data_IF_645649107845
#
_entry.id   IF_645649107845
#
_cell.length_a   1.000
_cell.length_b   1.000
_cell.length_c   1.000
_cell.angle_alpha   90.00
_cell.angle_beta   90.00
_cell.angle_gamma   90.00
#
_symmetry.space_group_name_H-M   'P 1'
#
loop_
_entity.id
_entity.type
_entity.pdbx_description
1 polymer ?
#
# COMPACT_ATOMS: atom_id res chain seq x y z
N UNK A 1 9.85 -4.93 14.46
CA UNK A 1 8.72 -4.49 14.07
C UNK A 1 9.35 -3.15 13.51
N UNK A 2 8.58 -2.76 12.32
CA UNK A 2 8.92 -1.93 10.84
C UNK A 2 8.04 -0.48 10.91
N UNK A 3 8.84 0.76 11.42
CA UNK A 3 8.05 1.66 11.46
C UNK A 3 6.68 1.80 10.33
N UNK A 4 7.79 1.74 9.17
CA UNK A 4 7.10 1.58 7.87
C UNK A 4 5.74 0.29 7.90
N UNK A 5 5.63 -0.59 8.04
CA UNK A 5 4.16 -1.47 8.45
C UNK A 5 3.78 -1.10 9.70
N UNK A 6 4.29 -0.17 10.32
CA UNK A 6 2.70 0.69 11.48
C UNK A 6 2.21 1.33 11.43
N UNK A 7 3.11 2.38 10.32
CA UNK A 7 2.60 3.74 9.82
C UNK A 7 1.58 3.12 8.87
N UNK A 8 1.71 1.95 7.97
CA UNK A 8 0.50 1.36 6.71
C UNK A 8 -0.40 0.83 6.97
N UNK A 9 -0.20 0.32 8.23
CA UNK A 9 -1.49 0.23 9.31
C UNK A 9 -2.63 1.02 9.85
N UNK A 10 -1.47 2.04 10.48
CA UNK A 10 -2.50 3.20 11.03
C UNK A 10 -2.87 4.35 9.32
N UNK A 11 -2.39 3.69 8.33
CA UNK A 11 -3.09 4.81 7.34
C UNK A 11 -4.56 4.39 6.78
N UNK A 12 -4.10 2.67 6.51
CA UNK A 12 -5.46 2.33 6.47
C UNK A 12 -6.50 1.63 8.13
N UNK A 13 -6.31 1.70 8.84
CA UNK A 13 -7.42 2.37 10.05
C UNK A 13 -8.26 3.79 9.98
N UNK A 14 -7.23 4.49 9.51
CA UNK A 14 -7.91 6.24 8.93
C UNK A 14 -8.93 5.93 8.37
N UNK A 15 -8.01 5.24 6.83
CA UNK A 15 -9.39 5.35 5.56
C UNK A 15 -10.81 4.50 5.77
N UNK A 16 -10.55 3.31 6.96
CA UNK A 16 -11.69 2.69 7.40
C UNK A 16 -12.29 3.34 8.26
N UNK A 17 -12.11 4.23 8.73
CA UNK A 17 -12.92 5.24 9.44
C UNK A 17 -13.32 6.11 8.52
N UNK A 18 -12.82 6.46 7.62
CA UNK A 18 -13.27 7.94 7.08
C UNK A 18 -14.17 7.25 5.87
N UNK A 19 -14.70 5.98 6.18
CA UNK A 19 -15.48 4.84 5.31
C UNK A 19 -15.32 4.93 3.42
N UNK A 20 -13.32 5.17 3.65
CA UNK A 20 -12.93 5.05 2.02
C UNK A 20 -13.24 3.59 1.91
N UNK A 21 -13.80 3.38 0.48
CA UNK A 21 -14.10 2.33 -0.32
C UNK A 21 -13.13 1.46 -0.85
N UNK A 22 -11.73 2.51 -0.79
CA UNK A 22 -10.56 2.04 -1.64
C UNK A 22 -9.38 2.92 -1.37
N UNK A 23 -8.01 2.20 -0.63
CA UNK A 23 -6.87 2.71 -0.76
C UNK A 23 -5.96 2.55 -1.86
N UNK A 24 -5.25 3.74 -2.30
CA UNK A 24 -4.28 3.04 -3.79
C UNK A 24 -2.97 3.58 -2.49
N UNK A 25 -1.79 2.69 -3.25
CA UNK A 25 -0.45 3.72 -3.00
C UNK A 25 0.17 3.68 -4.32
N UNK A 26 1.36 4.50 -4.27
CA UNK A 26 2.13 4.15 -5.90
C UNK A 26 3.56 4.19 -5.09
N UNK A 27 4.38 3.56 -5.95
CA UNK A 27 5.78 3.40 -5.35
C UNK A 27 6.67 3.03 -7.11
N UNK A 28 7.54 3.91 -7.11
CA UNK A 28 8.61 3.06 -8.34
C UNK A 28 8.84 1.89 -8.52
N UNK A 29 8.82 1.54 -10.06
CA UNK A 29 8.57 0.01 -10.01
C UNK A 29 9.88 -0.62 -9.82
N UNK A 30 10.95 -0.20 -9.08
CA UNK A 30 12.47 -0.31 -8.94
C UNK A 30 12.13 -0.37 -7.38
N UNK A 31 11.57 0.15 -6.50
CA UNK A 31 11.75 0.24 -5.27
C UNK A 31 11.00 -1.13 -4.66
N UNK A 32 11.88 -1.95 -4.57
CA UNK A 32 11.59 -3.44 -4.00
C UNK A 32 11.18 -3.46 -3.04
N UNK A 33 11.91 -2.70 -1.79
CA UNK A 33 11.27 -2.59 -0.57
C UNK A 33 9.97 -1.97 -0.14
N UNK A 34 9.54 -0.97 -0.59
CA UNK A 34 7.93 -0.87 -1.13
C UNK A 34 7.20 -1.60 -1.11
N UNK A 35 7.54 -2.48 -2.32
CA UNK A 35 6.37 -3.89 -3.47
C UNK A 35 6.46 -4.61 -2.25
N UNK A 36 7.49 -5.40 -1.61
CA UNK A 36 7.66 -6.15 -0.57
C UNK A 36 6.83 -5.81 0.51
N UNK A 37 6.71 -4.40 1.36
CA UNK A 37 5.96 -4.33 2.30
C UNK A 37 4.78 -3.96 1.84
N UNK A 38 3.90 -3.66 0.78
CA UNK A 38 2.86 -3.77 0.18
C UNK A 38 2.23 -5.07 0.07
N UNK A 39 2.68 -5.63 -1.06
CA UNK A 39 2.75 -7.38 -0.97
C UNK A 39 2.26 -8.00 0.25
N UNK A 40 3.54 -7.78 1.11
CA UNK A 40 3.27 -8.40 2.66
C UNK A 40 2.12 -7.63 3.61
N UNK A 41 1.29 -6.85 3.15
CA UNK A 41 0.30 -6.17 3.98
C UNK A 41 -1.43 -6.75 3.47
N UNK A 42 -1.19 -7.39 1.95
CA UNK A 42 -2.17 -7.66 1.88
C UNK A 42 -2.38 -6.86 0.20
N UNK A 43 -1.68 -5.64 -0.27
CA UNK A 43 -1.64 -5.02 -1.32
C UNK A 43 -1.97 -6.09 -2.70
N UNK A 44 -3.37 -5.59 -3.10
CA UNK A 44 -2.91 -6.31 -4.72
C UNK A 44 -2.63 -5.07 -5.66
N UNK A 45 -1.52 -5.85 -6.61
CA UNK A 45 -1.33 -4.93 -7.88
C UNK A 45 -2.54 -4.54 -8.79
N UNK A 46 -2.41 -3.17 -9.00
CA UNK A 46 -3.80 -2.77 -9.56
C UNK A 46 -3.55 -2.54 -10.79
N UNK A 47 -1.82 -2.11 -11.47
CA UNK A 47 -1.26 -1.22 -12.53
C UNK A 47 0.22 -1.66 -12.67
N UNK A 48 1.23 -1.83 -13.54
CA UNK A 48 2.58 -1.40 -13.54
C UNK A 48 2.68 -0.57 -15.08
N UNK A 49 3.80 0.31 -14.63
CA UNK A 49 4.68 1.14 -15.78
C UNK A 49 5.64 1.32 -14.80
N UNK A 50 6.32 2.53 -15.00
CA UNK A 50 7.29 3.51 -14.81
C UNK A 50 7.28 3.27 -12.76
N UNK A 51 5.76 3.06 -12.47
CA UNK A 51 5.39 3.47 -11.40
C UNK A 51 4.58 1.94 -11.12
N UNK A 52 4.47 1.42 -9.99
CA UNK A 52 3.48 0.37 -9.56
C UNK A 52 2.40 1.21 -8.62
N UNK A 53 0.96 0.54 -9.02
CA UNK A 53 -0.41 0.84 -8.03
C UNK A 53 -0.35 -0.01 -6.84
N UNK A 54 -0.62 -0.47 -5.79
CA UNK A 54 -1.35 -0.97 -5.31
C UNK A 54 -2.42 -0.44 -4.09
N UNK A 55 -3.29 -1.68 -4.65
CA UNK A 55 -5.14 -1.82 -3.51
C UNK A 55 -4.89 -2.11 -2.64
N UNK A 56 -5.58 -1.46 -1.80
CA UNK A 56 -5.96 -1.91 0.23
C UNK A 56 -7.60 -1.69 -0.25
N UNK A 57 -8.01 -3.15 0.43
CA UNK A 57 -9.64 -3.21 0.58
C UNK A 57 -9.82 -3.16 2.65
#
# INVERSE_FOLDING_TARGET
MSIGRALLKAFMAAGTQAAATRLVLTAGAKNIAARSLYEAIGGRLASQGPTVNYWFC
#
